data_IF_981667447221
#
_entry.id   IF_981667447221
#
_cell.length_a   1.000
_cell.length_b   1.000
_cell.length_c   1.000
_cell.angle_alpha   90.00
_cell.angle_beta   90.00
_cell.angle_gamma   90.00
#
_symmetry.space_group_name_H-M   'P 1'
#
loop_
_entity.id
_entity.type
_entity.pdbx_description
1 polymer ?
#
# COMPACT_ATOMS: atom_id res chain seq x y z
N UNK A 1 74.71 -30.73 -14.63
CA UNK A 1 74.05 -31.09 -13.79
C UNK A 1 73.59 -29.47 -13.01
N UNK A 2 72.57 -29.27 -13.57
CA UNK A 2 71.63 -27.74 -13.39
C UNK A 2 70.26 -28.12 -12.41
N UNK A 3 70.16 -27.21 -11.70
CA UNK A 3 69.09 -27.00 -10.64
C UNK A 3 68.36 -26.05 -11.24
N UNK A 4 67.43 -26.15 -12.15
CA UNK A 4 66.27 -24.82 -11.66
C UNK A 4 64.99 -24.79 -11.14
N UNK A 5 64.95 -23.33 -10.43
CA UNK A 5 63.93 -23.37 -9.62
C UNK A 5 62.28 -23.58 -9.83
N UNK A 6 61.57 -23.98 -9.23
CA UNK A 6 60.35 -24.16 -8.85
C UNK A 6 59.19 -22.51 -9.44
N UNK A 7 59.07 -22.22 -10.46
CA UNK A 7 58.13 -21.26 -10.19
C UNK A 7 56.52 -21.27 -9.79
N UNK A 8 56.48 -20.74 -8.48
CA UNK A 8 55.78 -20.24 -7.60
C UNK A 8 54.29 -19.88 -8.57
N UNK A 9 53.31 -20.05 -9.24
CA UNK A 9 52.26 -19.46 -9.92
C UNK A 9 51.03 -18.64 -9.42
N UNK A 10 51.48 -17.63 -8.78
CA UNK A 10 50.75 -17.03 -7.98
C UNK A 10 49.30 -16.71 -8.55
N UNK A 11 48.14 -17.56 -8.07
CA UNK A 11 46.99 -17.46 -8.65
C UNK A 11 46.28 -16.47 -8.46
N UNK A 12 45.98 -14.92 -9.08
CA UNK A 12 45.51 -13.77 -8.47
C UNK A 12 43.99 -13.79 -8.68
N UNK A 13 43.14 -14.20 -7.66
CA UNK A 13 41.92 -14.40 -7.49
C UNK A 13 41.16 -12.95 -7.48
N UNK A 14 40.70 -12.31 -9.33
CA UNK A 14 40.07 -11.29 -9.43
C UNK A 14 38.77 -11.58 -8.63
N UNK A 15 38.76 -10.82 -6.94
CA UNK A 15 37.64 -10.63 -6.24
C UNK A 15 36.65 -9.56 -7.21
N UNK A 16 35.97 -9.89 -8.07
CA UNK A 16 35.07 -9.27 -8.41
C UNK A 16 34.00 -8.51 -7.18
N UNK A 17 34.32 -7.52 -7.02
CA UNK A 17 33.41 -6.23 -6.43
C UNK A 17 32.18 -6.35 -7.07
N UNK A 18 31.52 -7.28 -7.38
CA UNK A 18 29.77 -6.83 -8.08
C UNK A 18 29.45 -5.63 -6.74
N UNK A 19 29.90 -4.69 -6.80
CA UNK A 19 29.44 -3.54 -5.87
C UNK A 19 27.86 -3.43 -6.36
N UNK A 20 26.61 -3.73 -6.06
CA UNK A 20 25.84 -3.63 -5.69
C UNK A 20 25.36 -1.57 -5.73
N UNK A 21 24.99 -1.66 -7.38
CA UNK A 21 24.59 0.29 -7.05
C UNK A 21 23.58 0.47 -6.57
N UNK A 22 24.16 0.80 -4.96
CA UNK A 22 23.08 1.27 -4.46
C UNK A 22 21.52 2.35 -5.05
N UNK A 23 20.57 1.90 -5.38
CA UNK A 23 19.65 2.52 -5.92
C UNK A 23 19.14 4.23 -5.63
N UNK A 24 19.06 4.67 -6.56
CA UNK A 24 19.37 6.10 -6.08
C UNK A 24 17.98 6.18 -5.88
N UNK A 25 17.51 6.75 -4.64
CA UNK A 25 16.07 6.83 -4.12
C UNK A 25 15.61 7.83 -4.55
N UNK A 26 16.25 9.34 -4.27
CA UNK A 26 15.87 10.80 -4.25
C UNK A 26 16.88 11.30 -4.85
N UNK A 27 16.39 12.47 -6.10
CA UNK A 27 17.17 13.16 -6.63
C UNK A 27 17.90 14.36 -5.82
N UNK A 28 19.04 15.14 -5.90
CA UNK A 28 19.41 15.83 -5.14
C UNK A 28 19.30 17.37 -5.47
N UNK A 29 18.42 17.56 -6.37
CA UNK A 29 17.87 18.74 -7.13
C UNK A 29 16.73 19.33 -6.58
N UNK A 30 16.03 17.81 -6.18
CA UNK A 30 14.63 17.99 -5.94
C UNK A 30 13.67 17.45 -7.35
N UNK A 31 14.46 17.00 -8.05
CA UNK A 31 13.27 16.99 -9.34
C UNK A 31 13.05 15.21 -8.73
N UNK A 32 12.45 14.89 -9.81
CA UNK A 32 11.35 13.13 -10.19
C UNK A 32 12.16 12.56 -11.26
N UNK A 33 12.31 11.39 -11.54
CA UNK A 33 11.47 10.68 -12.99
C UNK A 33 10.31 10.90 -12.96
N UNK A 34 9.63 11.11 -14.37
CA UNK A 34 8.24 11.19 -14.70
C UNK A 34 8.12 10.26 -16.55
N UNK A 35 7.01 10.33 -16.23
CA UNK A 35 6.72 9.96 -18.01
C UNK A 35 5.93 10.94 -18.32
N UNK A 36 5.87 10.83 -19.92
CA UNK A 36 5.10 11.97 -20.51
C UNK A 36 3.42 11.86 -20.26
N UNK A 37 2.39 12.67 -20.04
CA UNK A 37 1.35 12.88 -19.86
C UNK A 37 0.73 11.99 -21.12
N UNK A 38 -0.46 11.62 -21.18
CA UNK A 38 -1.51 11.72 -22.15
C UNK A 38 -2.09 12.45 -22.10
N UNK A 39 -2.80 13.26 -21.41
CA UNK A 39 -3.33 14.41 -21.24
C UNK A 39 -3.28 15.82 -19.82
N UNK A 40 -4.26 16.59 -20.47
CA UNK A 40 -3.81 17.57 -18.98
C UNK A 40 -4.39 17.54 -17.78
N UNK A 41 -5.73 16.90 -17.88
CA UNK A 41 -6.19 16.47 -16.72
C UNK A 41 -6.87 14.94 -16.41
N UNK A 42 -7.13 14.64 -15.11
CA UNK A 42 -7.36 13.10 -15.15
C UNK A 42 -8.51 13.11 -14.07
N UNK A 43 -9.18 12.45 -14.33
CA UNK A 43 -10.56 11.36 -13.25
C UNK A 43 -10.03 10.72 -12.57
N UNK A 44 -10.17 10.94 -11.39
CA UNK A 44 -9.97 9.84 -10.00
C UNK A 44 -11.84 9.70 -9.48
N UNK A 45 -11.69 8.57 -9.56
CA UNK A 45 -12.80 7.68 -9.33
C UNK A 45 -13.20 6.99 -7.66
N UNK A 46 -13.45 7.72 -6.46
CA UNK A 46 -13.37 6.90 -5.66
C UNK A 46 -14.50 6.04 -5.38
N UNK A 47 -14.75 4.44 -4.98
CA UNK A 47 -15.89 3.89 -4.39
C UNK A 47 -15.84 3.47 -3.28
N UNK A 48 -16.51 3.81 -2.77
CA UNK A 48 -17.27 2.92 -0.77
C UNK A 48 -18.35 2.15 -1.48
N UNK A 49 -18.31 0.67 -1.11
CA UNK A 49 -18.69 -0.39 -1.11
C UNK A 49 -18.73 -0.90 0.65
N UNK A 50 -20.15 -1.61 0.65
CA UNK A 50 -20.51 -2.84 1.63
C UNK A 50 -20.03 -3.90 1.19
N UNK A 51 -19.16 -4.43 1.36
CA UNK A 51 -18.82 -5.90 1.75
C UNK A 51 -18.80 -6.39 2.72
N UNK A 52 -19.25 -7.88 2.16
CA UNK A 52 -19.67 -9.06 3.22
C UNK A 52 -18.17 -9.96 3.39
N UNK A 53 -18.26 -9.84 4.63
CA UNK A 53 -16.94 -11.06 5.09
C UNK A 53 -17.15 -12.18 4.12
N UNK A 54 -16.12 -13.13 3.92
CA UNK A 54 -16.26 -14.38 2.90
C UNK A 54 -16.47 -15.62 4.75
N UNK A 55 -16.59 -14.82 5.49
CA UNK A 55 -17.31 -16.26 6.72
C UNK A 55 -18.42 -16.09 6.43
N UNK A 56 -19.40 -15.01 5.95
CA UNK A 56 -20.58 -14.97 6.08
C UNK A 56 -21.46 -15.82 5.19
N UNK A 57 -20.45 -16.43 3.86
CA UNK A 57 -21.28 -17.49 2.84
C UNK A 57 -20.80 -18.72 3.19
N UNK A 58 -21.31 -19.62 2.54
CA UNK A 58 -20.90 -21.22 2.79
C UNK A 58 -19.87 -21.51 2.31
N UNK A 59 -19.38 -21.32 1.44
CA UNK A 59 -17.91 -21.40 0.48
C UNK A 59 -17.51 -19.65 -0.09
N UNK A 60 -15.89 -20.33 0.51
CA UNK A 60 -15.30 -18.85 0.55
C UNK A 60 -15.12 -18.58 -1.01
N UNK A 61 -15.12 -19.19 -2.23
CA UNK A 61 -15.91 -19.07 -3.52
C UNK A 61 -17.03 -18.29 -4.00
N UNK A 62 -18.25 -18.68 -3.43
CA UNK A 62 -19.04 -17.98 -2.78
C UNK A 62 -19.29 -16.70 -2.69
N UNK A 63 -18.45 -16.17 -1.85
CA UNK A 63 -18.48 -15.50 -1.59
C UNK A 63 -17.30 -14.28 -1.96
N UNK A 64 -16.74 -14.62 -2.88
CA UNK A 64 -15.54 -14.02 -3.56
C UNK A 64 -16.24 -13.53 -4.78
N UNK A 65 -17.20 -14.59 -5.38
CA UNK A 65 -17.87 -14.27 -6.59
C UNK A 65 -19.25 -13.59 -6.66
N UNK A 66 -19.94 -13.16 -5.12
CA UNK A 66 -20.74 -12.20 -4.75
C UNK A 66 -20.00 -10.96 -4.72
N UNK A 67 -18.61 -10.76 -3.83
CA UNK A 67 -18.12 -9.65 -4.19
C UNK A 67 -17.75 -8.88 -5.31
N UNK A 68 -16.77 -9.39 -5.70
CA UNK A 68 -16.62 -9.39 -7.53
C UNK A 68 -17.64 -8.95 -8.19
N UNK A 69 -18.92 -9.87 -8.15
CA UNK A 69 -19.72 -9.21 -9.24
C UNK A 69 -20.48 -7.70 -8.42
N UNK A 70 -20.14 -7.87 -7.15
CA UNK A 70 -20.84 -6.17 -6.93
C UNK A 70 -19.77 -5.07 -7.31
N UNK A 71 -18.01 -5.32 -7.38
CA UNK A 71 -16.92 -4.81 -7.61
C UNK A 71 -17.20 -4.64 -9.24
N UNK A 72 -17.85 -5.06 -9.80
CA UNK A 72 -18.13 -4.99 -11.47
C UNK A 72 -18.85 -4.05 -11.90
N UNK A 73 -20.34 -4.61 -11.08
CA UNK A 73 -21.82 -3.28 -11.26
C UNK A 73 -20.95 -2.04 -10.84
N UNK A 74 -20.17 -1.71 -9.46
CA UNK A 74 -19.86 -0.75 -9.47
C UNK A 74 -18.90 0.09 -10.36
N UNK A 75 -17.91 -1.30 -10.41
CA UNK A 75 -16.69 -0.49 -11.78
C UNK A 75 -17.73 0.09 -13.18
N UNK A 76 -18.65 -0.93 -13.56
CA UNK A 76 -19.63 -0.61 -15.08
C UNK A 76 -20.36 0.80 -14.67
N UNK A 77 -20.64 0.90 -13.40
CA UNK A 77 -21.44 2.50 -13.06
C UNK A 77 -20.41 3.37 -13.01
N UNK A 78 -19.14 3.31 -12.66
CA UNK A 78 -17.92 4.60 -12.01
C UNK A 78 -17.34 4.38 -13.91
N UNK A 79 -17.68 3.82 -14.97
CA UNK A 79 -17.23 3.75 -15.98
C UNK A 79 -17.89 4.81 -17.22
N UNK A 80 -19.39 4.68 -16.92
CA UNK A 80 -20.95 5.21 -17.60
C UNK A 80 -21.33 5.88 -17.08
N UNK A 81 -21.09 6.24 -15.82
CA UNK A 81 -21.86 7.33 -15.22
C UNK A 81 -20.82 8.71 -14.73
N UNK A 82 -21.34 10.07 -15.11
CA UNK A 82 -20.08 11.15 -14.82
C UNK A 82 -19.22 10.78 -15.95
N UNK A 83 -17.72 11.40 -15.48
CA UNK A 83 -16.70 11.33 -16.02
C UNK A 83 -16.27 10.33 -16.43
N UNK A 84 -15.53 9.72 -17.76
CA UNK A 84 -14.50 8.33 -17.89
C UNK A 84 -13.93 8.45 -16.67
N UNK A 85 -13.60 7.69 -15.42
CA UNK A 85 -12.64 7.29 -14.93
C UNK A 85 -10.79 7.02 -15.53
N UNK A 86 -10.31 7.86 -15.31
CA UNK A 86 -8.51 7.50 -15.33
C UNK A 86 -8.41 6.45 -14.43
N UNK A 87 -8.65 6.63 -13.22
CA UNK A 87 -8.68 5.80 -12.18
C UNK A 87 -9.69 5.70 -11.59
N UNK A 88 -9.60 4.05 -10.84
CA UNK A 88 -11.07 3.72 -9.92
C UNK A 88 -10.45 2.93 -9.03
N UNK A 89 -10.63 3.74 -7.45
CA UNK A 89 -9.94 3.31 -6.39
C UNK A 89 -11.28 2.88 -5.49
N UNK A 90 -11.24 1.36 -4.97
CA UNK A 90 -11.96 0.66 -4.18
C UNK A 90 -11.27 0.86 -2.59
N UNK A 91 -11.71 0.45 -1.82
CA UNK A 91 -11.28 0.08 -0.10
C UNK A 91 -10.26 -1.03 0.40
N UNK A 92 -10.44 -0.97 1.36
CA UNK A 92 -8.93 -2.06 1.86
C UNK A 92 -9.41 -3.26 1.60
N UNK A 93 -10.87 -3.91 1.42
CA UNK A 93 -10.93 -5.04 1.50
C UNK A 93 -12.18 -5.36 0.45
N UNK A 94 -12.44 -5.13 -0.50
CA UNK A 94 -13.48 -5.03 -1.67
C UNK A 94 -14.03 -6.12 -1.94
N UNK A 95 -12.77 -7.67 -1.92
CA UNK A 95 -13.41 -8.69 -2.21
C UNK A 95 -13.16 -9.76 -1.41
N UNK A 96 -12.79 -9.14 0.10
CA UNK A 96 -12.36 -10.08 0.92
C UNK A 96 -13.43 -10.03 2.54
N UNK A 97 -13.99 -8.61 2.42
CA UNK A 97 -14.19 -7.90 3.86
C UNK A 97 -13.46 -8.13 4.62
N UNK A 98 -13.44 -7.89 5.70
CA UNK A 98 -12.83 -8.24 6.91
C UNK A 98 -13.11 -9.35 8.06
N UNK A 99 -11.70 -10.73 7.64
CA UNK A 99 -11.45 -11.72 8.37
C UNK A 99 -11.42 -11.63 9.58
N UNK A 100 -11.74 -12.20 10.47
CA UNK A 100 -11.58 -12.66 11.59
C UNK A 100 -11.44 -14.07 11.69
N UNK A 101 -10.67 -14.16 13.53
CA UNK A 101 -9.72 -15.37 14.00
C UNK A 101 -8.91 -15.99 13.39
N UNK A 102 -8.13 -16.72 14.34
CA UNK A 102 -6.84 -17.62 13.77
C UNK A 102 -6.08 -17.52 12.65
N UNK A 103 -5.22 -17.26 12.35
CA UNK A 103 -4.03 -16.98 11.00
C UNK A 103 -4.33 -18.50 9.84
N UNK A 104 -4.24 -19.34 10.50
CA UNK A 104 -4.98 -20.37 9.59
C UNK A 104 -6.29 -20.42 8.48
N UNK A 105 -7.12 -19.94 9.88
CA UNK A 105 -8.66 -19.57 9.31
C UNK A 105 -8.27 -18.47 8.49
N UNK A 106 -7.64 -17.54 8.78
CA UNK A 106 -7.87 -15.75 7.86
C UNK A 106 -7.06 -16.23 6.83
N UNK A 107 -6.43 -16.78 6.20
CA UNK A 107 -5.43 -17.42 5.42
C UNK A 107 -6.10 -18.16 4.21
N UNK A 108 -7.00 -19.23 4.66
CA UNK A 108 -7.96 -19.03 3.53
C UNK A 108 -9.18 -18.39 2.68
N UNK A 109 -9.20 -16.91 3.50
CA UNK A 109 -10.26 -16.15 2.88
C UNK A 109 -8.81 -15.00 2.73
N UNK A 110 -8.30 -15.21 2.02
CA UNK A 110 -6.97 -14.72 1.24
C UNK A 110 -7.24 -14.58 -0.27
N UNK A 111 -6.72 -14.08 -1.12
CA UNK A 111 -6.92 -14.21 -2.40
C UNK A 111 -4.99 -14.15 -2.52
N UNK A 112 -4.99 -14.64 -4.14
CA UNK A 112 -3.21 -14.68 -4.75
C UNK A 112 -3.40 -13.11 -5.25
N UNK A 113 -2.50 -12.58 -5.72
CA UNK A 113 -1.68 -11.04 -6.70
C UNK A 113 -1.11 -11.64 -7.72
N UNK A 114 -0.58 -11.90 -9.14
CA UNK A 114 -1.90 -12.10 -9.12
C UNK A 114 -2.46 -13.41 -9.74
N UNK A 115 -3.76 -13.25 -9.37
CA UNK A 115 -5.13 -14.84 -9.89
C UNK A 115 -6.19 -14.46 -10.09
N UNK A 116 -7.25 -15.30 -9.86
CA UNK A 116 -8.68 -15.04 -10.83
C UNK A 116 -9.37 -13.93 -10.61
N UNK A 117 -9.14 -13.45 -9.31
CA UNK A 117 -10.28 -12.41 -9.17
C UNK A 117 -9.22 -10.75 -9.58
N UNK A 118 -7.90 -10.89 -9.53
CA UNK A 118 -7.43 -9.28 -10.36
C UNK A 118 -7.66 -9.72 -12.39
N UNK A 119 -7.51 -11.21 -12.51
CA UNK A 119 -7.92 -11.65 -13.86
C UNK A 119 -9.06 -10.91 -14.38
N UNK A 120 -10.46 -11.40 -13.76
CA UNK A 120 -11.49 -10.83 -13.91
C UNK A 120 -12.08 -9.40 -13.96
N UNK A 121 -11.16 -8.63 -12.63
CA UNK A 121 -10.67 -7.48 -12.67
C UNK A 121 -10.15 -6.79 -13.63
N UNK A 122 -9.02 -7.11 -14.48
CA UNK A 122 -8.67 -6.73 -15.82
C UNK A 122 -9.20 -6.66 -16.97
N UNK A 123 -9.83 -7.70 -17.12
CA UNK A 123 -11.11 -7.78 -18.10
C UNK A 123 -11.63 -6.17 -17.97
N UNK A 124 -12.08 -6.29 -16.99
CA UNK A 124 -13.15 -4.66 -16.57
C UNK A 124 -11.92 -3.47 -16.78
N UNK A 125 -10.95 -3.65 -16.14
CA UNK A 125 -9.44 -2.28 -16.22
C UNK A 125 -9.84 -2.03 -17.63
N UNK A 126 -9.64 -2.91 -18.88
CA UNK A 126 -9.32 -2.86 -20.22
C UNK A 126 -10.68 -2.57 -20.80
N UNK A 127 -11.99 -2.86 -20.60
CA UNK A 127 -13.53 -2.71 -20.91
C UNK A 127 -13.18 -1.18 -21.09
N UNK A 128 -12.96 -0.33 -19.56
CA UNK A 128 -13.16 0.68 -19.19
C UNK A 128 -12.20 1.88 -19.58
N UNK A 129 -10.75 0.45 -20.11
CA UNK A 129 -9.78 1.64 -20.24
C UNK A 129 -9.78 2.80 -19.21
N UNK A 130 -9.12 2.05 -18.05
CA UNK A 130 -9.04 2.56 -16.75
C UNK A 130 -7.80 1.85 -15.87
N UNK A 131 -7.34 2.35 -14.86
CA UNK A 131 -6.52 1.95 -13.66
C UNK A 131 -7.93 1.47 -12.54
N UNK A 132 -7.80 -0.22 -11.83
CA UNK A 132 -8.40 -0.36 -10.90
C UNK A 132 -7.49 -0.32 -9.67
N UNK A 133 -8.12 0.13 -8.63
CA UNK A 133 -6.73 0.02 -7.52
C UNK A 133 -8.01 -0.57 -6.40
N UNK A 134 -7.18 -1.56 -5.62
CA UNK A 134 -7.83 -2.15 -4.21
C UNK A 134 -7.02 -2.66 -3.22
N UNK A 135 -7.26 -2.60 -2.02
CA UNK A 135 -6.26 -3.33 -1.30
C UNK A 135 -6.93 -4.71 -0.84
N UNK A 136 -5.97 -5.66 -0.05
CA UNK A 136 -6.76 -7.07 -0.06
C UNK A 136 -5.68 -7.49 1.14
N UNK A 137 -6.25 -8.83 1.62
CA UNK A 137 -5.46 -9.79 2.33
C UNK A 137 -4.86 -10.68 1.45
N UNK A 138 -3.80 -11.04 1.04
CA UNK A 138 -3.20 -11.72 0.62
C UNK A 138 -2.20 -12.97 0.93
N UNK A 139 -2.22 -14.15 0.16
CA UNK A 139 -1.56 -15.25 0.64
C UNK A 139 0.09 -15.16 -1.01
N UNK A 140 1.16 -15.53 -0.63
CA UNK A 140 2.38 -15.60 -1.59
C UNK A 140 3.00 -16.75 -1.11
N UNK A 141 3.53 -18.19 -2.07
CA UNK A 141 3.99 -19.05 -1.59
C UNK A 141 5.78 -18.86 -1.19
N UNK A 142 5.95 -17.41 -1.45
CA UNK A 142 7.29 -17.03 -1.35
C UNK A 142 7.16 -16.38 0.12
N UNK A 143 5.99 -16.18 0.69
CA UNK A 143 5.79 -15.75 2.25
C UNK A 143 4.75 -17.09 3.02
N UNK A 144 5.20 -18.03 2.73
CA UNK A 144 4.54 -19.71 3.51
C UNK A 144 4.06 -19.01 5.05
N UNK A 145 2.77 -18.83 5.48
CA UNK A 145 2.19 -18.92 6.90
C UNK A 145 1.95 -17.23 6.81
N UNK A 146 2.22 -16.81 6.27
CA UNK A 146 2.20 -15.01 6.16
C UNK A 146 0.56 -14.57 5.55
N UNK A 147 -0.05 -13.40 6.65
CA UNK A 147 -1.23 -12.77 5.47
C UNK A 147 -0.31 -11.44 5.58
N UNK A 148 -0.49 -10.96 3.88
CA UNK A 148 -0.49 -9.93 3.53
C UNK A 148 -1.12 -8.72 3.49
N UNK A 149 -0.74 -7.46 3.56
CA UNK A 149 -1.85 -7.12 3.35
C UNK A 149 -1.21 -5.96 2.34
N UNK A 150 -1.61 -6.37 1.20
CA UNK A 150 -1.11 -5.45 0.07
C UNK A 150 -2.44 -4.42 -0.59
N UNK A 151 -2.32 -3.63 -2.08
CA UNK A 151 -2.22 -2.80 -2.37
C UNK A 151 -2.32 -3.53 -4.00
N UNK A 152 -3.02 -3.68 -4.83
CA UNK A 152 -3.17 -4.01 -6.20
C UNK A 152 -3.61 -2.76 -7.15
N UNK A 153 -2.64 -2.52 -7.93
CA UNK A 153 -3.36 -1.76 -8.78
C UNK A 153 -3.16 -2.68 -10.41
N UNK A 154 -4.65 -2.55 -11.33
CA UNK A 154 -4.05 -3.09 -12.30
C UNK A 154 -4.48 -2.07 -13.31
N UNK A 155 -3.57 -1.95 -14.58
CA UNK A 155 -3.36 -1.50 -15.83
C UNK A 155 -4.71 -1.61 -16.34
N UNK A 156 -4.96 -0.68 -17.27
CA UNK A 156 -5.18 -0.66 -18.33
C UNK A 156 -5.69 -1.28 -19.45
N UNK A 157 -4.16 -2.23 -19.22
CA UNK A 157 -4.16 -3.37 -20.42
C UNK A 157 -4.46 -4.71 -19.84
N UNK A 158 -5.57 -4.49 -18.88
CA UNK A 158 -6.16 -5.88 -17.93
C UNK A 158 -4.81 -6.71 -16.91
N UNK A 159 -3.56 -5.98 -17.16
CA UNK A 159 -2.65 -6.58 -16.23
C UNK A 159 -2.33 -5.78 -14.46
N UNK A 160 -2.00 -6.91 -13.69
CA UNK A 160 -1.61 -5.90 -12.35
C UNK A 160 -0.01 -5.43 -12.84
N UNK A 161 -0.65 -4.21 -12.21
CA UNK A 161 1.02 -3.04 -12.94
C UNK A 161 1.98 -3.47 -11.66
N UNK A 162 0.87 -2.73 -10.44
CA UNK A 162 1.90 -3.33 -8.84
C UNK A 162 0.95 -3.86 -7.67
N UNK A 163 1.80 -4.21 -6.76
CA UNK A 163 1.67 -4.61 -5.90
C UNK A 163 2.15 -3.91 -4.56
N UNK A 164 1.34 -3.03 -4.05
CA UNK A 164 1.79 -2.28 -2.76
C UNK A 164 1.82 -2.85 -1.58
N UNK A 165 2.74 -3.20 -0.82
CA UNK A 165 2.82 -3.76 0.28
C UNK A 165 2.84 -2.59 0.95
N UNK A 166 1.96 -2.80 2.63
CA UNK A 166 1.95 -1.66 3.63
C UNK A 166 2.98 -1.47 4.08
N UNK A 167 3.47 -0.50 4.22
CA UNK A 167 4.95 -0.28 4.54
C UNK A 167 4.87 -0.66 6.35
N UNK A 168 3.94 -0.27 7.02
CA UNK A 168 3.94 -0.97 8.58
C UNK A 168 2.10 -0.94 9.09
N UNK A 169 2.11 -1.69 9.88
CA UNK A 169 1.01 -1.81 10.82
C UNK A 169 0.87 -0.20 11.81
N UNK A 170 -0.16 0.02 12.22
CA UNK A 170 -0.68 0.93 13.19
C UNK A 170 -0.19 0.59 14.56
N UNK A 171 0.89 0.86 15.37
CA UNK A 171 1.37 0.21 16.89
C UNK A 171 0.10 0.31 17.93
N UNK A 172 -0.01 -0.82 19.12
CA UNK A 172 -0.82 -0.39 19.94
C UNK A 172 -1.39 -0.13 19.69
N UNK A 173 -2.41 -0.64 18.94
CA UNK A 173 -3.55 -0.48 17.90
C UNK A 173 -4.55 -0.75 18.97
N UNK A 174 -4.93 -1.43 19.85
CA UNK A 174 -6.51 -1.54 21.07
C UNK A 174 -5.09 -2.23 22.06
N UNK A 175 -6.05 -1.91 23.47
CA UNK A 175 -5.25 -2.04 24.39
C UNK A 175 -5.59 -4.03 24.63
N UNK A 176 -4.52 -4.86 24.52
CA UNK A 176 -4.47 -5.94 24.76
C UNK A 176 -4.29 -6.92 23.10
N UNK A 177 -4.67 -6.21 21.75
CA UNK A 177 -4.35 -6.35 20.84
C UNK A 177 -3.43 -5.32 19.62
N UNK A 178 -2.68 -6.43 19.24
CA UNK A 178 -2.43 -6.21 17.41
C UNK A 178 -2.84 -6.59 16.14
N UNK A 179 -2.24 -5.79 15.30
CA UNK A 179 -2.86 -6.11 14.09
C UNK A 179 -1.49 -7.19 13.43
N UNK A 180 -2.08 -8.45 13.19
CA UNK A 180 -1.10 -9.62 13.18
C UNK A 180 -1.04 -9.94 11.24
N UNK A 181 -1.00 -8.61 10.62
CA UNK A 181 -0.53 -8.74 9.37
C UNK A 181 0.92 -8.91 8.60
N UNK A 182 1.23 -8.97 7.98
CA UNK A 182 2.60 -9.12 7.34
C UNK A 182 2.61 -7.60 6.83
N UNK A 183 4.03 -6.85 7.01
CA UNK A 183 4.31 -5.98 6.39
C UNK A 183 5.45 -5.48 6.02
N UNK A 184 5.91 -4.65 5.27
CA UNK A 184 7.80 -4.40 4.91
C UNK A 184 8.66 -4.20 6.60
N UNK A 185 8.17 -3.76 7.27
CA UNK A 185 8.25 -3.20 8.80
C UNK A 185 8.19 -4.30 8.92
N UNK A 186 8.06 -5.74 9.09
CA UNK A 186 8.04 -6.98 9.85
C UNK A 186 8.79 -8.23 9.36
N UNK A 187 9.38 -7.71 8.26
CA UNK A 187 10.32 -8.81 7.20
C UNK A 187 10.94 -8.08 6.28
N UNK A 188 11.62 -6.57 7.18
CA UNK A 188 12.34 -5.79 5.88
C UNK A 188 13.83 -6.37 5.29
N UNK A 189 14.79 -6.71 6.10
CA UNK A 189 16.02 -7.59 5.44
C UNK A 189 15.56 -8.76 4.31
N UNK A 190 14.64 -9.63 4.45
CA UNK A 190 14.47 -10.48 3.80
C UNK A 190 13.43 -9.55 2.28
N UNK A 191 12.68 -8.78 2.92
CA UNK A 191 12.19 -7.85 1.77
C UNK A 191 13.09 -7.11 0.64
N UNK A 192 13.57 -6.41 1.25
CA UNK A 192 14.96 -6.40 -0.13
C UNK A 192 16.09 -6.80 -0.20
N UNK A 193 16.37 -8.21 0.33
CA UNK A 193 16.85 -8.62 -0.21
C UNK A 193 16.16 -9.41 -1.46
N UNK A 194 14.60 -9.59 -1.27
CA UNK A 194 13.82 -10.14 -2.69
C UNK A 194 13.86 -9.08 -3.53
N UNK A 195 12.91 -8.05 -3.03
CA UNK A 195 12.43 -6.99 -4.12
C UNK A 195 13.30 -5.84 -4.17
N UNK A 196 14.35 -5.66 -3.59
CA UNK A 196 15.26 -4.30 -3.94
C UNK A 196 14.92 -3.14 -3.11
N UNK A 197 15.76 -1.92 -2.86
CA UNK A 197 15.61 -0.94 -1.34
C UNK A 197 14.45 -0.38 -2.11
N UNK A 198 14.16 -0.08 -3.72
CA UNK A 198 13.43 0.95 -4.48
C UNK A 198 11.75 0.36 -3.82
N UNK A 199 11.78 -1.19 -3.53
CA UNK A 199 10.31 -1.52 -3.20
C UNK A 199 9.68 -1.34 -2.14
N UNK A 200 10.80 -0.58 -1.09
CA UNK A 200 10.74 -0.63 0.26
C UNK A 200 8.91 0.99 -0.02
N UNK A 201 9.49 2.30 -0.72
CA UNK A 201 8.27 3.38 -1.70
C UNK A 201 8.16 3.56 -2.91
N UNK A 202 7.84 2.28 -3.70
CA UNK A 202 7.70 1.72 -4.98
C UNK A 202 6.87 3.36 -5.17
N UNK A 203 6.79 3.81 -7.17
CA UNK A 203 6.23 4.85 -7.65
C UNK A 203 6.06 4.23 -8.96
N UNK A 204 4.65 3.92 -9.00
CA UNK A 204 4.03 3.37 -10.61
C UNK A 204 3.84 5.10 -11.34
N UNK A 205 4.98 5.04 -12.25
CA UNK A 205 4.98 6.11 -13.08
C UNK A 205 3.34 5.48 -14.07
N UNK A 206 2.61 6.52 -14.32
CA UNK A 206 1.53 6.45 -15.74
C UNK A 206 1.51 7.49 -16.18
N UNK A 207 1.10 7.37 -17.28
CA UNK A 207 0.95 8.65 -17.99
C UNK A 207 -0.07 9.13 -18.05
N UNK A 208 -1.07 9.35 -16.64
CA UNK A 208 -1.58 9.96 -15.87
C UNK A 208 -1.43 10.55 -14.69
N UNK A 209 -0.07 10.23 -14.41
CA UNK A 209 0.80 10.63 -12.83
C UNK A 209 1.62 9.34 -12.27
N UNK A 210 2.41 10.26 -11.49
CA UNK A 210 3.75 9.26 -10.76
C UNK A 210 2.36 8.66 -9.34
N UNK A 211 2.11 7.40 -9.51
CA UNK A 211 1.47 7.28 -8.24
C UNK A 211 1.88 6.23 -7.19
N UNK A 212 0.55 6.11 -5.83
CA UNK A 212 1.51 5.21 -5.14
C UNK A 212 0.48 4.83 -4.45
N UNK A 213 0.69 3.71 -3.84
CA UNK A 213 -0.86 3.29 -3.11
C UNK A 213 -0.62 2.86 -1.41
N UNK A 214 -1.29 3.50 -0.18
CA UNK A 214 -1.51 3.23 1.11
C UNK A 214 -2.17 3.04 2.02
N UNK A 215 -2.36 1.80 2.54
CA UNK A 215 -3.30 1.63 3.89
C UNK A 215 -2.63 1.90 4.96
N UNK A 216 -1.61 2.74 5.37
CA UNK A 216 -0.85 3.27 6.10
C UNK A 216 -1.78 4.46 6.87
N UNK A 217 -2.40 4.23 7.91
CA UNK A 217 -3.44 5.96 8.62
C UNK A 217 -2.07 6.57 9.71
N UNK A 218 -2.15 7.56 9.66
CA UNK A 218 -1.68 8.68 10.43
C UNK A 218 0.12 8.87 10.73
N UNK A 219 0.16 7.80 9.41
CA UNK A 219 2.13 8.41 9.53
C UNK A 219 2.66 9.05 8.73
N UNK A 220 3.29 10.42 9.23
CA UNK A 220 4.05 11.27 8.68
C UNK A 220 4.86 10.67 8.04
N UNK A 221 6.11 9.94 8.41
CA UNK A 221 7.51 9.51 7.57
C UNK A 221 7.44 8.54 7.18
N UNK A 222 6.35 7.68 6.53
CA UNK A 222 6.17 6.93 5.33
C UNK A 222 5.76 7.99 4.05
N UNK A 223 4.55 8.63 4.17
CA UNK A 223 4.21 9.85 3.80
C UNK A 223 5.10 10.50 2.85
N UNK A 224 5.96 11.36 3.85
CA UNK A 224 7.53 12.04 3.60
C UNK A 224 8.26 11.38 2.68
N UNK A 225 8.05 9.66 2.74
CA UNK A 225 9.37 9.25 1.88
C UNK A 225 8.81 9.31 0.67
N UNK A 226 7.22 8.88 0.40
CA UNK A 226 7.12 8.89 -1.32
C UNK A 226 6.93 10.25 -1.78
N UNK A 227 6.31 11.20 -1.02
CA UNK A 227 6.69 12.61 -1.33
C UNK A 227 8.13 12.76 -1.84
N UNK A 228 8.90 12.53 -1.23
CA UNK A 228 10.75 12.47 -1.41
C UNK A 228 10.77 11.53 -3.05
N UNK A 229 10.03 10.84 -3.01
CA UNK A 229 10.06 9.78 -4.02
C UNK A 229 9.38 10.32 -5.57
N UNK A 230 8.53 11.27 -5.73
CA UNK A 230 7.68 11.92 -6.07
C UNK A 230 6.63 11.40 -6.86
N UNK A 231 5.80 10.81 -5.61
CA UNK A 231 4.79 10.97 -5.85
C UNK A 231 3.78 12.15 -6.15
N UNK A 232 2.75 11.76 -7.11
CA UNK A 232 1.82 13.12 -7.54
C UNK A 232 0.57 12.72 -7.09
N UNK A 233 0.43 11.68 -7.00
CA UNK A 233 -1.18 11.05 -6.67
C UNK A 233 -1.24 10.44 -5.42
N UNK A 234 -1.71 10.05 -4.54
CA UNK A 234 -1.17 9.37 -3.41
C UNK A 234 -2.73 8.43 -3.07
N UNK A 235 -2.87 7.54 -3.83
CA UNK A 235 -3.90 6.93 -3.50
C UNK A 235 -4.00 5.82 -2.23
N UNK A 236 -5.31 5.65 -1.21
CA UNK A 236 -5.42 5.36 -0.07
C UNK A 236 -6.54 4.06 -0.11
N UNK A 237 -6.33 3.51 0.59
CA UNK A 237 -7.23 2.07 1.15
C UNK A 237 -6.96 2.25 2.39
N UNK A 238 -8.91 2.06 3.34
CA UNK A 238 -9.28 1.91 4.55
C UNK A 238 -10.30 1.15 4.50
N UNK A 239 -10.16 0.59 6.08
CA UNK A 239 -11.37 -0.30 6.51
C UNK A 239 -11.91 1.01 7.66
N UNK A 240 -10.83 1.78 8.30
CA UNK A 240 -10.87 3.11 9.39
C UNK A 240 -9.89 3.97 9.06
N UNK A 241 -10.45 5.21 9.14
CA UNK A 241 -9.46 6.44 8.76
C UNK A 241 -10.12 8.09 9.43
N UNK A 242 -8.94 9.05 8.77
CA UNK A 242 -9.33 10.36 9.72
C UNK A 242 -9.58 11.39 8.89
N UNK A 243 -10.53 11.84 8.48
CA UNK A 243 -10.53 13.15 7.29
C UNK A 243 -9.21 13.73 7.45
N UNK A 244 -9.21 14.28 8.87
CA UNK A 244 -7.88 15.38 8.91
C UNK A 244 -6.76 14.79 8.95
N UNK A 245 -6.51 13.42 8.94
CA UNK A 245 -5.15 12.63 8.40
C UNK A 245 -4.98 12.27 7.13
N UNK A 246 -5.76 12.60 5.87
CA UNK A 246 -5.89 13.07 4.73
C UNK A 246 -6.14 13.59 4.27
N UNK A 247 -6.86 15.26 4.95
CA UNK A 247 -6.49 16.48 4.44
C UNK A 247 -4.84 17.01 4.70
N UNK A 248 -4.06 16.19 5.80
CA UNK A 248 -2.80 16.89 6.47
C UNK A 248 -1.92 16.39 5.66
N UNK A 249 -1.84 15.24 5.27
CA UNK A 249 -0.99 14.44 4.62
C UNK A 249 -0.86 15.09 2.91
N UNK A 250 -2.23 15.08 2.44
CA UNK A 250 -1.84 15.93 0.78
C UNK A 250 -1.17 16.91 1.50
N UNK A 251 -1.77 17.97 2.13
CA UNK A 251 -0.90 19.49 2.44
C UNK A 251 0.11 19.51 2.59
N UNK A 252 0.70 18.43 3.39
CA UNK A 252 2.04 18.76 3.80
C UNK A 252 3.33 17.59 2.81
N UNK A 253 2.77 17.06 2.35
CA UNK A 253 3.84 16.13 1.41
C UNK A 253 3.58 16.58 -0.15
N UNK A 254 2.54 17.83 -0.35
CA UNK A 254 2.52 18.54 -1.61
C UNK A 254 1.56 17.25 -2.67
N UNK A 255 0.77 16.50 -2.62
CA UNK A 255 -0.04 15.51 -3.55
C UNK A 255 -1.27 15.84 -3.62
N UNK A 256 -2.22 15.70 -4.56
CA UNK A 256 -3.27 14.95 -4.59
C UNK A 256 -3.25 13.33 -4.02
N UNK A 257 -4.55 13.52 -2.72
CA UNK A 257 -4.57 12.12 -2.07
C UNK A 257 -6.49 11.78 -2.42
N UNK A 258 -6.63 10.21 -2.79
CA UNK A 258 -8.07 9.79 -2.99
C UNK A 258 -8.07 8.80 -1.52
N UNK A 259 -8.89 8.77 -0.78
CA UNK A 259 -9.38 7.87 0.35
C UNK A 259 -10.25 7.46 -0.24
N UNK A 260 -10.26 5.80 -0.28
CA UNK A 260 -11.47 5.06 -0.55
C UNK A 260 -11.82 3.89 1.18
N UNK A 261 -13.10 4.05 1.73
CA UNK A 261 -13.16 3.64 2.78
C UNK A 261 -14.76 2.42 2.56
N UNK A 262 -14.36 1.73 3.42
CA UNK A 262 -15.43 0.71 3.40
C UNK A 262 -16.82 0.77 4.25
N UNK A 263 -17.72 0.41 3.26
CA UNK A 263 -19.33 0.57 4.39
C UNK A 263 -19.54 -0.13 5.34
N UNK A 264 -20.02 -0.33 6.27
CA UNK A 264 -20.81 -0.85 7.44
C UNK A 264 -22.46 -1.19 7.24
N UNK A 265 -22.53 -2.45 7.71
CA UNK A 265 -23.89 -2.40 7.83
C UNK A 265 -24.76 -1.49 8.04
N UNK A 266 -25.79 -1.16 8.65
CA UNK A 266 -26.67 0.56 9.29
C UNK A 266 -26.46 -0.19 10.53
N UNK A 267 -26.78 -1.48 10.67
CA UNK A 267 -27.31 -1.93 11.86
C UNK A 267 -25.95 -2.48 13.38
N UNK A 268 -24.57 -2.39 12.24
CA UNK A 268 -23.38 -2.43 12.90
C UNK A 268 -23.35 -1.29 13.80
N UNK A 269 -22.18 -1.67 15.28
CA UNK A 269 -21.94 -0.94 15.87
C UNK A 269 -20.83 0.26 15.43
N UNK A 270 -20.17 -0.39 14.05
CA UNK A 270 -19.21 0.62 13.24
C UNK A 270 -20.01 1.20 11.94
N UNK A 271 -21.19 1.56 12.08
CA UNK A 271 -21.64 1.84 11.17
C UNK A 271 -21.67 3.67 10.95
N UNK A 272 -21.28 4.28 11.95
CA UNK A 272 -20.60 5.95 11.89
C UNK A 272 -19.34 5.99 11.54
N UNK A 273 -18.13 4.68 11.15
CA UNK A 273 -17.11 5.06 11.12
C UNK A 273 -17.16 4.42 9.21
N UNK A 274 -18.14 3.81 8.74
CA UNK A 274 -18.44 3.39 7.30
C UNK A 274 -18.58 4.39 6.06
N UNK A 275 -17.73 4.50 5.10
CA UNK A 275 -17.90 5.34 4.08
C UNK A 275 -16.69 6.78 4.32
N UNK A 276 -17.12 7.96 4.11
CA UNK A 276 -16.43 9.04 4.27
C UNK A 276 -15.29 9.33 3.54
N UNK A 277 -15.50 8.48 2.28
CA UNK A 277 -14.81 8.29 1.29
C UNK A 277 -14.35 9.95 0.39
N UNK A 278 -13.45 10.21 0.34
CA UNK A 278 -12.92 11.83 -0.03
C UNK A 278 -11.78 11.86 -1.03
N UNK A 279 -11.76 13.09 -2.06
CA UNK A 279 -10.43 13.53 -2.96
C UNK A 279 -10.15 14.77 -2.52
N UNK A 280 -8.42 14.72 -2.35
CA UNK A 280 -8.15 16.01 -1.81
C UNK A 280 -7.07 16.43 -2.90
N UNK A 281 -6.93 17.55 -2.69
CA UNK A 281 -6.22 18.35 -3.31
C UNK A 281 -4.55 18.49 -2.66
N UNK A 282 -3.60 18.95 -3.53
CA UNK A 282 -2.14 19.36 -2.20
C UNK A 282 -2.49 20.54 -1.73
N UNK A 283 -3.41 21.04 -1.32
CA UNK A 283 -3.44 22.46 -0.18
C UNK A 283 -3.93 21.49 0.64
N UNK A 284 -4.93 20.47 0.79
CA UNK A 284 -5.72 20.42 2.03
C UNK A 284 -6.73 20.41 1.74
N UNK A 285 -7.13 20.70 0.51
CA UNK A 285 -9.21 21.20 -0.10
C UNK A 285 -9.25 19.78 -0.22
N UNK A 286 -10.53 19.66 0.24
CA UNK A 286 -11.47 18.76 0.06
C UNK A 286 -12.33 18.70 -1.67
N UNK A 287 -12.17 17.95 -2.70
CA UNK A 287 -12.28 18.22 -4.22
C UNK A 287 -13.56 17.47 -4.11
N UNK A 288 -14.01 16.38 -3.76
CA UNK A 288 -15.34 15.82 -3.49
C UNK A 288 -15.36 14.68 -2.45
N UNK A 289 -16.47 14.41 -1.62
CA UNK A 289 -16.45 13.85 -0.82
C UNK A 289 -17.81 13.20 -0.71
N UNK A 290 -18.18 11.93 -0.13
CA UNK A 290 -19.49 11.10 0.30
C UNK A 290 -19.47 11.14 1.92
N UNK A 291 -20.08 11.91 2.64
CA UNK A 291 -19.98 11.84 4.18
C UNK A 291 -20.92 10.58 4.96
N UNK A 292 -21.33 9.79 3.84
CA UNK A 292 -22.47 8.73 4.35
C UNK A 292 -22.33 7.32 4.43
N UNK A 293 -22.56 7.07 5.26
CA UNK A 293 -22.54 5.28 5.12
C UNK A 293 -23.31 4.56 4.26
N UNK A 294 -23.35 4.88 2.78
CA UNK A 294 -24.23 4.42 1.76
C UNK A 294 -22.96 3.97 0.71
N UNK A 295 -23.61 3.23 0.00
CA UNK A 295 -22.29 3.00 -1.23
C UNK A 295 -22.78 3.94 -1.95
N UNK A 296 -21.63 4.27 -2.58
CA UNK A 296 -21.26 5.14 -3.71
C UNK A 296 -20.79 6.08 -4.14
N UNK A 297 -19.88 6.87 -5.26
CA UNK A 297 -18.91 6.51 -6.23
C UNK A 297 -18.71 8.62 -6.12
N UNK A 298 -17.60 8.66 -5.74
CA UNK A 298 -17.56 10.60 -5.62
C UNK A 298 -16.31 10.12 -6.84
N UNK A 299 -16.38 11.33 -7.38
CA UNK A 299 -15.58 11.47 -8.83
C UNK A 299 -15.14 13.56 -8.63
N UNK A 300 -13.67 13.39 -9.08
CA UNK A 300 -12.68 14.73 -9.05
C UNK A 300 -12.22 14.61 -10.33
N UNK A 301 -12.04 15.90 -10.92
CA UNK A 301 -11.24 16.38 -12.18
C UNK A 301 -9.91 16.50 -11.63
N UNK A 302 -8.72 16.32 -11.94
CA UNK A 302 -7.69 16.96 -11.53
C UNK A 302 -6.99 17.40 -12.84
N UNK A 303 -6.23 18.62 -12.54
CA UNK A 303 -4.96 19.09 -13.16
C UNK A 303 -3.79 18.48 -13.35
N UNK A 304 -2.95 17.47 -13.76
CA UNK A 304 -2.46 17.02 -13.58
C UNK A 304 -0.71 18.14 -14.10
N UNK A 305 -1.02 18.41 -15.56
CA UNK A 305 -0.19 18.99 -16.16
C UNK A 305 0.19 20.26 -15.15
N UNK A 306 -0.90 20.52 -14.99
CA UNK A 306 -0.19 22.32 -14.24
C UNK A 306 -0.08 21.50 -12.77
N UNK A 307 -0.30 20.85 -12.06
CA UNK A 307 0.65 20.39 -11.29
C UNK A 307 1.93 19.89 -11.24
N UNK A 308 2.86 19.21 -12.54
CA UNK A 308 3.80 18.97 -12.56
C UNK A 308 4.37 20.61 -13.28
N UNK A 309 4.04 21.62 -13.49
CA UNK A 309 4.97 22.31 -13.67
C UNK A 309 5.40 23.19 -12.78
N UNK A 310 6.83 22.98 -12.87
CA UNK A 310 7.70 23.87 -12.23
C UNK A 310 7.89 22.85 -10.85
N UNK A 311 6.90 21.56 -10.46
CA UNK A 311 7.14 21.19 -9.21
C UNK A 311 8.39 20.67 -8.65
N UNK A 312 8.63 20.86 -7.73
CA UNK A 312 9.79 19.52 -7.24
C UNK A 312 9.24 19.07 -5.90
N UNK A 313 10.00 18.10 -5.05
CA UNK A 313 9.34 17.65 -4.13
C UNK A 313 9.63 18.06 -2.96
N UNK A 314 8.85 18.18 -1.54
CA UNK A 314 8.89 18.87 -0.54
C UNK A 314 10.26 19.07 -0.09
N UNK A 315 10.56 20.44 0.40
CA UNK A 315 11.66 20.83 0.96
C UNK A 315 11.91 20.29 2.57
N UNK A 316 11.50 19.15 2.60
CA UNK A 316 12.05 18.79 4.37
C UNK A 316 13.55 19.14 5.15
N UNK A 317 13.30 19.87 6.19
CA UNK A 317 14.86 20.24 6.73
C UNK A 317 15.12 19.12 7.36
N UNK A 318 15.72 17.89 7.13
CA UNK A 318 16.36 16.70 7.16
C UNK A 318 17.72 17.56 8.33
N UNK A 319 18.39 18.24 7.56
CA UNK A 319 19.48 18.73 8.47
C UNK A 319 19.54 19.41 9.81
N UNK A 320 18.31 20.12 10.28
CA UNK A 320 18.02 20.76 11.31
C UNK A 320 17.43 19.98 12.57
N UNK A 321 16.59 18.86 11.84
CA UNK A 321 16.32 17.49 12.47
C UNK A 321 17.15 16.61 12.74
N UNK A 322 17.91 16.82 12.26
CA UNK A 322 19.43 15.13 12.24
C UNK A 322 19.57 14.98 13.53
N UNK A 323 19.75 16.23 14.36
CA UNK A 323 20.47 15.56 16.13
C UNK A 323 19.55 15.03 17.09
N UNK A 324 17.98 15.43 16.83
CA UNK A 324 17.07 14.47 17.38
C UNK A 324 16.69 13.56 16.42
N UNK A 325 16.88 12.87 15.23
CA UNK A 325 16.32 11.81 14.68
C UNK A 325 17.50 10.87 14.69
N UNK A 326 18.75 11.41 14.60
CA UNK A 326 20.24 10.48 14.78
C UNK A 326 20.11 9.76 16.84
N UNK A 327 19.83 10.23 17.38
CA UNK A 327 19.35 9.77 18.80
C UNK A 327 17.99 9.23 18.63
N UNK A 328 17.16 9.54 18.15
CA UNK A 328 15.61 8.61 18.19
C UNK A 328 16.07 7.15 18.00
N UNK A 329 15.29 6.31 18.85
CA UNK A 329 15.37 4.87 18.61
C UNK A 329 13.68 4.38 18.66
N UNK A 330 13.46 3.53 17.66
CA UNK A 330 11.71 3.20 17.14
C UNK A 330 11.29 2.24 18.29
N UNK A 331 10.55 1.83 19.35
CA UNK A 331 10.06 1.15 19.61
C UNK A 331 10.03 -0.16 19.31
N UNK A 332 9.74 -0.71 18.15
CA UNK A 332 9.72 -1.84 17.85
C UNK A 332 10.87 -2.07 16.54
N UNK A 333 11.22 -3.24 16.94
CA UNK A 333 12.48 -3.31 16.09
C UNK A 333 11.76 -3.89 14.46
N UNK A 334 12.57 -4.12 13.41
CA UNK A 334 12.32 -4.44 12.34
C UNK A 334 12.23 -6.32 12.79
N UNK A 335 11.97 -6.46 11.30
CA UNK A 335 12.29 -8.44 11.00
C UNK A 335 11.30 -8.35 12.53
N UNK A 336 10.00 -8.40 12.78
CA UNK A 336 9.74 -9.13 14.19
C UNK A 336 8.72 -10.49 13.41
N UNK A 337 8.32 -10.70 12.52
CA UNK A 337 7.88 -11.25 11.58
C UNK A 337 8.61 -12.84 10.90
N UNK A 338 9.87 -12.21 10.74
CA UNK A 338 10.48 -13.02 10.07
C UNK A 338 11.76 -13.82 10.90
N UNK A 339 10.39 -14.43 11.02
CA UNK A 339 10.81 -16.12 11.94
C UNK A 339 9.96 -17.32 11.64
N UNK A 340 10.33 -18.52 11.69
CA UNK A 340 9.74 -19.92 11.04
C UNK A 340 7.70 -19.79 11.70
N UNK A 341 7.36 -20.61 10.57
CA UNK A 341 5.94 -20.36 10.48
C UNK A 341 5.23 -20.65 11.81
N UNK A 342 5.83 -22.02 12.63
CA UNK A 342 5.45 -22.22 13.45
C UNK A 342 5.39 -21.18 14.65
N UNK A 343 6.50 -19.61 14.81
CA UNK A 343 6.84 -18.94 15.08
C UNK A 343 5.98 -17.62 14.90
N UNK A 344 5.09 -17.46 14.09
CA UNK A 344 4.30 -16.56 13.42
C UNK A 344 2.93 -16.85 14.44
N UNK A 345 2.41 -15.22 14.89
CA UNK A 345 1.16 -15.21 16.38
C UNK A 345 0.54 -15.43 15.28
N UNK A 346 -0.82 -16.05 15.82
CA UNK A 346 -2.16 -16.55 15.18
C UNK A 346 -2.94 -15.60 15.38
N UNK A 347 -2.96 -14.42 16.14
CA UNK A 347 -4.14 -13.82 15.86
C UNK A 347 -3.38 -12.69 16.86
N UNK A 348 -4.41 -11.43 17.12
CA UNK A 348 -4.14 -10.04 17.83
C UNK A 348 -3.75 -10.02 18.99
N UNK A 349 -3.61 -11.18 19.85
CA UNK A 349 -3.56 -11.08 21.12
C UNK A 349 -2.42 -11.68 21.52
N UNK A 350 -1.86 -12.85 20.49
CA UNK A 350 -0.72 -12.92 20.43
C UNK A 350 0.72 -12.07 19.46
N UNK A 351 -0.06 -11.29 18.24
CA UNK A 351 0.69 -10.63 17.89
C UNK A 351 1.15 -9.22 18.95
N UNK A 352 0.10 -9.08 19.78
CA UNK A 352 0.29 -8.25 20.71
C UNK A 352 0.98 -8.94 22.05
N UNK A 353 1.45 -10.23 22.64
CA UNK A 353 2.32 -10.37 23.70
C UNK A 353 3.60 -10.60 22.75
N UNK A 354 3.75 -10.78 21.35
CA UNK A 354 4.96 -10.70 20.48
C UNK A 354 5.56 -9.03 20.77
N UNK A 355 4.74 -7.68 20.52
CA UNK A 355 4.54 -6.84 19.97
C UNK A 355 5.73 -6.20 21.70
N UNK A 356 4.45 -6.48 22.73
CA UNK A 356 5.35 -6.23 23.85
C UNK A 356 6.66 -6.78 24.20
N UNK A 357 7.30 -7.93 24.02
CA UNK A 357 8.16 -8.31 24.46
C UNK A 357 9.76 -8.05 23.57
N UNK A 358 9.20 -8.15 22.42
CA UNK A 358 10.11 -7.17 21.52
C UNK A 358 10.71 -5.87 21.61
N UNK A 359 9.68 -4.95 22.04
CA UNK A 359 9.60 -3.62 22.16
C UNK A 359 10.99 -2.91 22.81
N UNK A 360 11.33 -2.07 22.73
CA UNK A 360 12.85 -1.54 23.52
C UNK A 360 12.22 -0.64 24.48
N UNK A 361 11.27 -0.13 24.48
CA UNK A 361 10.70 1.22 25.48
C UNK A 361 10.03 0.52 26.56
N UNK A 362 9.15 -0.84 26.57
CA UNK A 362 8.95 -1.78 27.65
C UNK A 362 10.10 -1.92 28.45
N UNK A 363 10.35 -1.81 29.90
CA UNK A 363 11.54 -2.02 30.71
C UNK A 363 10.95 -3.81 31.04
N UNK A 364 12.56 -4.53 30.94
CA UNK A 364 12.36 -5.90 31.44
C UNK A 364 13.18 -5.73 32.80
N UNK A 365 11.35 -6.09 33.56
CA UNK A 365 11.74 -6.44 34.98
C UNK A 365 12.54 -7.53 35.16
#
# INVERSE_FOLDING_TARGET
>A
MSHAPLKLLTLAIALSTAGAHAATLVEKDGSYAQVPLEKDKVVIKVVQNLTKNLQDFPTIQEGLAHNLAQMTDLTQRACTQGKKPDFILFNEFPLTGYSDGKREDKLKSTITIPGPETEALGNLAKDCDTYIIFGSYARDDAWPGHILSLNAVIGRDGKVAEKFWKTRNVKNYQPGMEIPTTTIENVYDRYVAMYGEEELFPVLRTEYGNIAVSTVQRDTMVYNAFAMRGVEIMFRTATLFSKLDVMATASFNNFYSAMSNINFPADSEWASMGGGSLIVSPRGEVLAEDPSNNEGIIEAEIDIAKFREGRKIPPYPVEITRPVFEQYQQAFPLNHLDVPIDQLPDDGAEMKKLMDRVSRWNTRE
#
